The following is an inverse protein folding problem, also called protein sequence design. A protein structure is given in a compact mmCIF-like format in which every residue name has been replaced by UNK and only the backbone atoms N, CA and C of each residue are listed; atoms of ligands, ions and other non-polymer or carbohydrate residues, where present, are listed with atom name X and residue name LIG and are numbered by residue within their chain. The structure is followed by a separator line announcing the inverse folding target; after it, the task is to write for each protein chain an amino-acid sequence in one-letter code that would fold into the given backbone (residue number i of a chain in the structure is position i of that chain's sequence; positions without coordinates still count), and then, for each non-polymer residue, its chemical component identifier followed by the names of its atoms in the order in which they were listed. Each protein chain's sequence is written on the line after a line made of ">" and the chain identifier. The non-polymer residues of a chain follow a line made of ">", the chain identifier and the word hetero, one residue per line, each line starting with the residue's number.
data_IF_042312601082
#
_entry.id   IF_042312601082
#
_cell.length_a   1.000
_cell.length_b   1.000
_cell.length_c   1.000
_cell.angle_alpha   90.00
_cell.angle_beta   90.00
_cell.angle_gamma   90.00
#
_symmetry.space_group_name_H-M   'P 1'
#
loop_
_entity.id
_entity.type
_entity.pdbx_description
1 polymer ?
#
# COMPACT_ATOMS: atom_id res chain seq x y z
N UNK A 1 -9.16 -11.98 -5.73
CA UNK A 1 -8.48 -10.46 -4.82
C UNK A 1 -9.10 -10.32 -3.47
N UNK A 2 -7.92 -9.95 -2.87
CA UNK A 2 -7.76 -10.27 -1.66
C UNK A 2 -8.44 -8.86 -0.78
N UNK A 3 -9.14 -9.03 0.69
CA UNK A 3 -9.74 -8.00 0.66
C UNK A 3 -9.14 -6.95 1.34
N UNK A 4 -7.69 -6.87 2.12
CA UNK A 4 -6.95 -6.36 2.02
C UNK A 4 -6.20 -5.30 0.90
N UNK A 5 -6.37 -5.71 -0.34
CA UNK A 5 -5.87 -5.22 -1.64
C UNK A 5 -6.88 -4.34 -2.31
N UNK A 6 -8.45 -4.92 -2.25
CA UNK A 6 -9.65 -3.90 -2.39
C UNK A 6 -9.21 -2.46 -1.49
N UNK A 7 -9.20 -3.32 -0.43
CA UNK A 7 -9.22 -2.20 0.73
C UNK A 7 -8.36 -1.02 0.95
N UNK A 8 -7.31 -1.26 0.44
CA UNK A 8 -5.82 -0.46 0.13
C UNK A 8 -6.13 0.19 -1.15
N UNK A 9 -6.39 -0.47 -2.29
CA UNK A 9 -6.29 0.35 -3.57
C UNK A 9 -7.71 1.81 -3.40
N UNK A 10 -9.10 1.24 -2.61
CA UNK A 10 -9.84 2.13 -2.40
C UNK A 10 -9.28 3.35 -1.26
N UNK A 11 -8.36 2.54 -0.36
CA UNK A 11 -7.59 4.45 0.29
C UNK A 11 -7.17 4.85 -0.47
N UNK A 12 -5.97 4.45 -1.46
CA UNK A 12 -4.97 5.37 -2.39
C UNK A 12 -6.13 5.43 -3.24
N UNK A 13 -6.59 5.14 -3.74
CA UNK A 13 -8.21 6.31 -4.74
C UNK A 13 -8.63 7.31 -3.64
N UNK A 14 -9.05 7.59 -2.87
CA UNK A 14 -9.34 8.40 -1.45
C UNK A 14 -8.57 9.36 -1.27
N UNK A 15 -7.33 8.80 -1.76
CA UNK A 15 -5.93 9.91 -1.19
C UNK A 15 -5.21 10.94 -2.75
N UNK A 16 -6.76 10.24 -3.93
CA UNK A 16 -6.69 11.29 -5.02
C UNK A 16 -5.34 10.43 -5.84
N UNK A 17 -4.97 9.11 -5.24
CA UNK A 17 -3.29 8.72 -6.03
C UNK A 17 -4.08 7.29 -6.80
N UNK A 18 -3.45 7.28 -7.99
CA UNK A 18 -3.55 5.99 -8.58
C UNK A 18 -3.29 4.76 -8.13
N UNK A 19 -3.80 3.64 -7.67
CA UNK A 19 -3.72 2.76 -6.83
C UNK A 19 -2.65 1.51 -7.84
N UNK A 20 -2.51 1.61 -9.11
CA UNK A 20 -1.85 0.62 -9.78
C UNK A 20 -0.55 1.51 -10.84
N UNK A 21 -0.79 2.55 -10.61
CA UNK A 21 0.77 3.75 -10.57
C UNK A 21 1.99 3.19 -9.68
N UNK A 22 3.01 3.13 -10.35
CA UNK A 22 4.30 2.60 -9.49
C UNK A 22 4.56 3.83 -8.48
N UNK A 23 4.88 3.80 -7.21
CA UNK A 23 5.23 4.74 -6.30
C UNK A 23 6.86 5.14 -6.91
N UNK A 24 6.51 6.65 -7.43
CA UNK A 24 8.03 6.87 -7.96
C UNK A 24 9.14 6.21 -7.32
N UNK A 25 10.41 5.91 -7.41
CA UNK A 25 11.56 5.61 -6.97
C UNK A 25 11.97 6.60 -6.26
N UNK A 26 12.74 6.57 -5.30
CA UNK A 26 13.64 7.73 -4.67
C UNK A 26 14.11 8.05 -5.43
N UNK A 27 14.37 9.16 -5.88
CA UNK A 27 15.30 9.92 -6.51
C UNK A 27 16.35 9.18 -6.51
N UNK A 28 17.09 8.42 -7.46
CA UNK A 28 18.59 7.45 -7.47
C UNK A 28 19.55 8.69 -7.28
N UNK A 29 19.18 10.16 -7.64
CA UNK A 29 20.48 10.89 -7.32
C UNK A 29 20.64 11.29 -5.88
N UNK A 30 20.96 10.58 -5.23
CA UNK A 30 21.23 10.57 -3.66
C UNK A 30 21.58 9.26 -2.99
N UNK A 31 23.37 8.68 -3.58
CA UNK A 31 23.97 7.51 -3.03
C UNK A 31 23.52 6.14 -3.35
N UNK A 32 24.42 5.91 -4.39
CA UNK A 32 24.12 4.22 -4.41
C UNK A 32 25.58 4.19 -3.90
N UNK A 33 25.34 3.91 -1.87
CA UNK A 33 26.37 3.25 -1.30
C UNK A 33 25.66 2.27 -0.10
N UNK A 34 25.40 1.84 -0.47
CA UNK A 34 24.81 0.28 0.20
C UNK A 34 24.22 -0.14 -0.72
N UNK A 35 24.65 -1.65 -0.72
CA UNK A 35 24.51 -2.80 -1.23
C UNK A 35 22.52 -3.51 -1.52
N UNK A 36 21.97 -2.39 -0.51
CA UNK A 36 20.35 -2.74 -1.28
C UNK A 36 19.40 -2.61 -2.45
N UNK A 37 18.92 -3.73 -2.59
CA UNK A 37 18.37 -3.89 -4.06
C UNK A 37 17.94 -2.86 -4.75
N UNK A 38 17.86 -2.37 -6.10
CA UNK A 38 17.35 -1.32 -6.68
C UNK A 38 15.38 -1.50 -6.37
N UNK A 39 15.39 -0.22 -5.70
CA UNK A 39 13.48 -0.18 -5.00
C UNK A 39 12.62 -0.67 -6.22
N UNK A 40 12.27 -1.85 -6.11
CA UNK A 40 11.27 -2.33 -7.53
C UNK A 40 10.00 -1.38 -7.60
N UNK A 41 9.80 -1.05 -8.39
CA UNK A 41 8.58 0.05 -8.26
C UNK A 41 7.37 -0.78 -7.70
N UNK A 42 6.68 -0.66 -6.89
CA UNK A 42 6.09 -1.46 -6.05
C UNK A 42 4.69 -0.19 -6.44
N UNK A 43 3.44 -1.08 -6.72
CA UNK A 43 2.02 -0.39 -6.85
C UNK A 43 1.69 0.66 -5.88
N UNK A 44 1.26 1.51 -5.64
CA UNK A 44 1.08 2.79 -4.99
C UNK A 44 -0.25 2.13 -3.76
N UNK A 45 -1.26 1.16 -3.92
CA UNK A 45 -1.66 0.74 -2.84
C UNK A 45 -0.69 0.06 -2.19
N UNK A 46 0.01 -0.67 -2.27
CA UNK A 46 0.91 -1.21 -1.38
C UNK A 46 1.46 -0.64 -0.10
N UNK A 47 1.41 0.80 -0.31
CA UNK A 47 2.02 1.49 0.87
C UNK A 47 0.67 1.42 1.72
N UNK A 48 -0.62 1.32 1.40
CA UNK A 48 -1.92 1.48 2.05
C UNK A 48 -1.94 0.34 2.59
N UNK A 49 -1.45 -1.27 2.42
CA UNK A 49 -1.70 -2.58 2.85
C UNK A 49 -1.56 -3.14 4.42
N UNK A 50 -0.78 -1.83 5.11
CA UNK A 50 -0.73 -1.79 6.14
C UNK A 50 -2.01 -1.38 7.39
N UNK A 51 -2.37 -0.55 6.42
CA UNK A 51 -4.01 0.57 7.34
C UNK A 51 -4.96 -0.49 6.30
N UNK A 52 -5.04 -1.02 5.65
CA UNK A 52 -6.00 -1.46 5.14
C UNK A 52 -6.19 -2.66 5.87
N UNK A 53 -4.95 -3.67 6.60
CA UNK A 53 -5.40 -4.69 6.92
C UNK A 53 -6.08 -4.61 8.28
N UNK A 54 -5.43 -3.50 8.99
CA UNK A 54 -5.83 -3.09 10.43
C UNK A 54 -7.55 -2.82 10.12
N UNK A 55 -8.11 -2.09 8.86
CA UNK A 55 -8.84 -1.93 8.61
C UNK A 55 -10.18 -2.97 8.31
N UNK A 56 -9.56 -4.08 8.05
CA UNK A 56 -10.26 -5.14 7.68
C UNK A 56 -10.42 -6.14 8.84
N UNK A 57 -9.52 -6.01 9.67
CA UNK A 57 -9.61 -6.26 11.10
C UNK A 57 -10.15 -6.27 11.87
N UNK A 58 -10.65 -4.99 11.77
CA UNK A 58 -11.46 -3.48 13.21
C UNK A 58 -13.06 -3.90 12.46
N UNK A 59 -12.92 -4.11 10.74
CA UNK A 59 -14.29 -4.19 10.45
C UNK A 59 -15.08 -5.58 11.15
N UNK A 60 -14.03 -6.65 10.74
CA UNK A 60 -14.09 -8.13 11.13
C UNK A 60 -14.62 -8.29 12.64
N UNK A 61 -14.14 -7.43 13.35
CA UNK A 61 -14.02 -7.53 14.50
C UNK A 61 -15.60 -6.96 15.09
N UNK A 62 -15.94 -5.77 14.70
CA UNK A 62 -17.25 -5.54 14.81
C UNK A 62 -18.88 -5.90 14.33
N UNK A 63 -17.93 -7.16 13.55
CA UNK A 63 -19.37 -7.90 12.55
C UNK A 63 -19.53 -8.89 13.41
N UNK A 64 -18.13 -9.35 14.05
CA UNK A 64 -18.27 -10.96 14.79
C UNK A 64 -18.93 -10.53 16.06
N UNK A 65 -19.03 -9.15 16.50
CA UNK A 65 -19.16 -8.64 17.82
C UNK A 65 -20.92 -8.68 18.40
N UNK A 66 -21.95 -8.82 17.28
CA UNK A 66 -23.29 -8.68 16.94
C UNK A 66 -24.24 -10.27 17.09
#
# INVERSE_FOLDING_TARGET
>A
MDQVETTARAMCQADGQDPDKPTPAPDASRTADDGLPPATPRPRWRAYEAQARRLVEAQAAMLAGR
#
